data_IF_949991996746
#
_entry.id   IF_949991996746
#
_cell.length_a   1.000
_cell.length_b   1.000
_cell.length_c   1.000
_cell.angle_alpha   90.00
_cell.angle_beta   90.00
_cell.angle_gamma   90.00
#
_symmetry.space_group_name_H-M   'P 1'
#
loop_
_entity.id
_entity.type
_entity.pdbx_description
1 polymer ?
#
# COMPACT_ATOMS: atom_id res chain seq x y z
N UNK A 1 1.11 -3.50 -9.47
CA UNK A 1 -0.33 -2.86 -8.93
C UNK A 1 -1.50 -3.65 -8.74
N UNK A 2 -2.53 -3.18 -7.92
CA UNK A 2 -3.59 -3.78 -8.12
C UNK A 2 -4.60 -3.43 -6.75
N UNK A 3 -6.09 -3.32 -7.43
CA UNK A 3 -7.21 -3.33 -6.61
C UNK A 3 -8.14 -4.57 -6.06
N UNK A 4 -8.26 -4.05 -4.91
CA UNK A 4 -9.24 -5.54 -4.36
C UNK A 4 -8.59 -6.88 -4.09
N UNK A 5 -8.65 -7.61 -5.00
CA UNK A 5 -8.04 -8.92 -5.26
C UNK A 5 -7.33 -8.91 -5.64
N UNK A 6 -6.96 -7.43 -6.93
CA UNK A 6 -5.59 -7.76 -7.33
C UNK A 6 -4.83 -7.25 -6.84
N UNK A 7 -5.20 -6.00 -5.59
CA UNK A 7 -4.37 -5.99 -4.38
C UNK A 7 -3.54 -7.26 -3.62
N UNK A 8 -4.36 -8.01 -3.28
CA UNK A 8 -4.57 -9.37 -2.59
C UNK A 8 -3.13 -10.14 -3.53
N UNK A 9 -3.24 -10.08 -4.79
CA UNK A 9 -2.16 -11.30 -5.72
C UNK A 9 -0.79 -9.57 -5.76
N UNK A 10 -1.46 -8.77 -5.52
CA UNK A 10 0.05 -7.84 -5.27
C UNK A 10 1.06 -7.96 -4.68
N UNK A 11 0.34 -8.44 -3.07
CA UNK A 11 0.87 -8.71 -2.25
C UNK A 11 2.02 -10.49 -2.34
N UNK A 12 0.93 -11.33 -2.62
CA UNK A 12 1.59 -12.44 -3.09
C UNK A 12 2.94 -12.69 -4.11
N UNK A 13 2.85 -11.73 -5.06
CA UNK A 13 3.76 -11.67 -5.94
C UNK A 13 5.08 -10.89 -6.00
N UNK A 14 4.64 -9.86 -4.69
CA UNK A 14 5.66 -9.12 -4.32
C UNK A 14 6.87 -9.84 -3.27
N UNK A 15 6.33 -11.24 -2.72
CA UNK A 15 6.65 -12.06 -2.32
C UNK A 15 7.44 -13.43 -2.95
N UNK A 16 6.74 -13.62 -4.00
CA UNK A 16 6.62 -14.75 -5.08
C UNK A 16 7.93 -14.48 -6.29
N UNK A 17 7.76 -13.31 -6.48
CA UNK A 17 8.79 -13.03 -7.81
C UNK A 17 10.34 -12.38 -7.25
N UNK A 18 11.37 -12.78 -7.49
CA UNK A 18 12.28 -12.09 -6.79
C UNK A 18 13.12 -11.08 -8.18
N UNK A 19 13.21 -10.12 -8.30
CA UNK A 19 13.50 -8.74 -9.03
C UNK A 19 12.11 -7.60 -8.88
N UNK A 20 10.95 -7.95 -8.88
CA UNK A 20 10.16 -6.58 -8.75
C UNK A 20 10.50 -5.59 -7.66
N UNK A 21 10.92 -4.29 -8.11
CA UNK A 21 11.65 -3.49 -7.86
C UNK A 21 10.84 -2.28 -6.66
N UNK A 22 8.77 -3.05 -7.10
CA UNK A 22 8.23 -2.26 -5.92
C UNK A 22 6.64 -2.93 -6.38
N UNK A 23 5.99 -2.52 -5.18
CA UNK A 23 4.70 -3.58 -4.91
C UNK A 23 3.50 -2.11 -4.51
N UNK A 24 2.01 -1.87 -5.02
CA UNK A 24 1.60 -1.14 -4.69
C UNK A 24 -0.18 -1.69 -4.57
N UNK A 25 -0.31 -1.64 -3.63
CA UNK A 25 -2.19 -2.36 -3.39
C UNK A 25 -2.84 -1.06 -3.13
N UNK A 26 -4.49 -0.70 -3.57
CA UNK A 26 -5.37 -0.34 -3.42
C UNK A 26 -6.59 -0.92 -2.91
N UNK A 27 -6.93 -0.60 -1.02
CA UNK A 27 -8.23 -1.76 -1.18
C UNK A 27 -7.61 -3.05 -1.01
N UNK A 28 -6.42 -3.69 -0.73
CA UNK A 28 -6.30 -4.93 -0.94
C UNK A 28 -6.90 -6.03 -0.44
N UNK A 29 -7.30 -7.02 -1.21
CA UNK A 29 -7.44 -8.14 -0.63
C UNK A 29 -7.57 -9.48 -0.65
N UNK A 30 -7.66 -10.40 0.35
CA UNK A 30 -7.76 -11.80 0.23
C UNK A 30 -8.68 -12.32 0.67
N UNK A 31 -9.63 -13.39 0.20
CA UNK A 31 -10.39 -14.40 0.59
C UNK A 31 -10.06 -15.61 0.21
N UNK A 32 -9.83 -16.25 -0.97
CA UNK A 32 -9.63 -16.95 -1.44
C UNK A 32 -7.81 -18.27 -1.41
N UNK A 33 -7.14 -16.93 -1.62
CA UNK A 33 -5.92 -17.22 -1.99
C UNK A 33 -5.16 -17.18 -0.32
N UNK A 34 -5.79 -17.16 0.75
CA UNK A 34 -5.33 -17.22 1.90
C UNK A 34 -4.03 -18.14 2.53
N UNK A 35 -2.64 -17.56 2.38
CA UNK A 35 -1.14 -17.87 2.77
C UNK A 35 -0.70 -16.90 2.82
N UNK A 36 1.06 -17.43 3.98
CA UNK A 36 1.99 -16.15 4.62
C UNK A 36 2.11 -15.29 3.44
N UNK A 37 2.09 -15.73 2.44
CA UNK A 37 2.49 -14.30 1.29
C UNK A 37 1.89 -13.75 1.04
N UNK A 38 0.03 -14.10 0.98
CA UNK A 38 -0.78 -12.65 0.81
C UNK A 38 -1.37 -12.26 2.30
N UNK A 39 -0.29 -12.71 3.31
CA UNK A 39 -0.58 -11.98 4.74
C UNK A 39 0.81 -10.40 4.95
N UNK A 40 1.32 -10.17 3.84
CA UNK A 40 2.87 -9.65 4.30
C UNK A 40 4.28 -10.38 4.40
N UNK A 41 4.22 -11.63 4.82
CA UNK A 41 5.34 -12.20 5.47
C UNK A 41 6.65 -11.95 4.17
N UNK A 42 6.28 -12.70 3.53
CA UNK A 42 7.84 -13.25 2.36
C UNK A 42 7.74 -11.97 1.55
N UNK A 43 7.26 -11.00 1.90
CA UNK A 43 7.43 -9.66 0.61
C UNK A 43 9.04 -9.24 0.87
N UNK A 44 9.18 -9.00 -0.72
CA UNK A 44 10.98 -8.65 -1.02
C UNK A 44 11.22 -7.53 -1.89
N UNK A 45 10.15 -6.94 -1.97
CA UNK A 45 10.20 -5.53 -2.41
C UNK A 45 9.64 -4.15 -1.74
N UNK A 46 10.28 -2.73 -2.05
CA UNK A 46 9.63 -1.82 -1.55
C UNK A 46 8.00 -2.02 -1.71
N UNK A 47 7.36 -2.00 -1.07
CA UNK A 47 5.71 -1.75 -0.55
C UNK A 47 4.68 -0.57 -0.35
N UNK A 48 3.91 0.20 -1.19
CA UNK A 48 3.01 0.74 -0.12
C UNK A 48 1.40 0.30 -0.43
N UNK A 49 0.95 0.55 0.80
CA UNK A 49 -0.40 0.13 0.59
C UNK A 49 -1.00 0.95 1.15
N UNK A 50 -2.30 1.08 0.28
CA UNK A 50 -3.34 2.06 0.42
C UNK A 50 -4.87 1.61 0.58
N UNK A 51 -5.52 1.47 1.51
CA UNK A 51 -7.23 1.17 1.69
C UNK A 51 -8.09 2.27 2.53
N UNK A 52 -9.00 2.02 3.02
CA UNK A 52 -10.07 3.10 3.16
C UNK A 52 -10.66 2.56 4.49
N UNK A 53 -10.68 3.82 5.38
CA UNK A 53 -11.46 3.29 6.41
C UNK A 53 -12.63 3.18 6.81
N UNK A 54 -13.77 3.57 5.56
CA UNK A 54 -14.66 2.97 5.49
C UNK A 54 -15.20 1.91 4.35
N UNK A 55 -14.05 1.19 4.06
CA UNK A 55 -13.88 0.06 3.41
C UNK A 55 -14.33 -1.57 4.19
N UNK A 56 -15.69 -1.06 5.03
CA UNK A 56 -16.03 -1.85 5.72
C UNK A 56 -16.35 -3.29 5.50
N UNK A 57 -16.89 -3.11 4.23
CA UNK A 57 -18.05 -4.84 3.54
C UNK A 57 -17.34 -6.07 3.22
N UNK A 58 -17.65 -7.62 3.27
CA UNK A 58 -16.98 -8.70 2.79
C UNK A 58 -15.62 -8.51 1.82
N UNK A 59 -15.40 -7.07 1.05
CA UNK A 59 -14.33 -6.96 -0.07
C UNK A 59 -13.35 -5.70 0.54
N UNK A 60 -13.71 -5.54 1.66
CA UNK A 60 -12.97 -4.04 2.46
C UNK A 60 -11.77 -4.86 3.04
N UNK A 61 -11.62 -5.72 3.41
CA UNK A 61 -10.63 -6.25 4.38
C UNK A 61 -10.16 -5.95 5.20
N UNK A 62 -11.39 -6.44 6.21
CA UNK A 62 -11.11 -6.49 7.73
C UNK A 62 -9.78 -6.65 8.42
N UNK A 63 -9.52 -5.14 8.26
CA UNK A 63 -7.50 -5.18 8.80
C UNK A 63 -6.56 -5.77 8.06
N UNK A 64 -7.09 -6.27 7.14
CA UNK A 64 -6.19 -7.07 6.10
C UNK A 64 -5.18 -6.16 5.45
N UNK A 65 -4.89 -5.15 4.63
CA UNK A 65 -4.30 -4.13 4.40
C UNK A 65 -3.48 -3.67 5.96
N UNK A 66 -3.59 -3.57 7.02
CA UNK A 66 -2.94 -3.39 8.05
C UNK A 66 -2.05 -3.90 8.47
N UNK A 67 -2.70 -5.72 8.47
CA UNK A 67 -1.96 -6.86 9.16
C UNK A 67 -0.65 -7.15 8.03
N UNK A 68 -1.49 -6.94 6.55
CA UNK A 68 -0.17 -7.28 5.67
C UNK A 68 1.42 -6.11 5.75
N UNK A 69 0.58 -4.90 6.38
CA UNK A 69 2.02 -3.99 6.36
C UNK A 69 2.81 -4.14 7.89
N UNK A 70 2.25 -5.06 8.79
CA UNK A 70 3.00 -4.87 9.60
C UNK A 70 3.59 -6.35 9.40
N UNK A 71 3.38 -7.37 9.04
CA UNK A 71 3.75 -8.88 8.96
C UNK A 71 4.65 -8.21 7.66
N UNK A 72 4.66 -7.29 6.99
CA UNK A 72 6.28 -6.90 6.04
C UNK A 72 7.11 -6.61 6.78
N UNK A 73 8.73 -7.66 6.06
CA UNK A 73 9.69 -7.81 7.06
C UNK A 73 10.04 -6.36 7.46
N UNK A 74 11.16 -6.14 8.65
CA UNK A 74 11.73 -4.84 9.38
C UNK A 74 12.60 -4.60 8.33
N UNK A 75 12.87 -4.92 7.43
CA UNK A 75 14.29 -4.40 6.14
C UNK A 75 13.75 -3.78 5.32
N UNK A 76 12.21 -4.11 4.71
CA UNK A 76 11.79 -4.23 3.44
C UNK A 76 11.05 -2.34 3.76
N UNK A 77 11.45 -1.62 2.70
CA UNK A 77 10.78 -0.04 2.82
C UNK A 77 9.17 -0.23 2.53
N UNK A 78 8.64 0.22 3.49
CA UNK A 78 7.08 0.22 3.15
C UNK A 78 6.21 1.53 3.51
N UNK A 79 5.13 1.50 3.31
CA UNK A 79 4.23 2.73 3.92
C UNK A 79 2.57 1.79 3.63
N UNK A 80 2.19 2.68 4.68
CA UNK A 80 0.22 2.60 5.09
C UNK A 80 0.00 4.05 4.83
N UNK A 81 -0.64 4.24 4.29
CA UNK A 81 -1.74 5.08 4.44
C UNK A 81 -3.62 4.83 3.87
N UNK A 82 -3.91 4.90 5.30
CA UNK A 82 -5.69 4.98 5.35
C UNK A 82 -6.32 5.96 4.98
N UNK A 83 -7.25 6.06 3.95
CA UNK A 83 -7.86 7.08 3.77
C UNK A 83 -8.71 7.01 4.55
N UNK A 84 -9.25 7.99 5.59
CA UNK A 84 -10.32 8.27 6.82
C UNK A 84 -11.85 8.20 5.97
N UNK A 85 -11.98 8.71 4.60
CA UNK A 85 -13.42 8.95 3.59
C UNK A 85 -13.13 8.15 2.79
N UNK A 86 -12.58 7.24 2.33
CA UNK A 86 -12.36 6.26 1.74
C UNK A 86 -13.64 4.67 1.63
N UNK A 87 -14.11 4.29 0.96
CA UNK A 87 -14.61 3.19 1.00
C UNK A 87 -13.69 1.96 -0.57
N UNK A 88 -14.46 0.49 -0.11
CA UNK A 88 -13.80 0.18 -1.71
C UNK A 88 -13.62 0.56 -2.63
N UNK A 89 -14.69 1.31 -3.52
CA UNK A 89 -14.62 1.24 -4.46
C UNK A 89 -14.48 2.90 -5.17
N UNK A 90 -13.64 3.34 -4.25
CA UNK A 90 -12.81 5.02 -4.81
C UNK A 90 -11.35 4.94 -5.80
N UNK A 91 -11.16 3.70 -6.36
CA UNK A 91 -9.41 3.76 -6.64
C UNK A 91 -9.56 3.52 -8.06
N UNK A 92 -11.09 3.81 -8.60
CA UNK A 92 -10.83 4.21 -10.29
C UNK A 92 -9.49 5.02 -10.82
N UNK A 93 -9.22 5.85 -10.13
CA UNK A 93 -8.77 7.44 -10.52
C UNK A 93 -7.95 7.46 -9.30
N UNK A 94 -6.57 8.31 -9.99
CA UNK A 94 -5.58 9.00 -8.91
C UNK A 94 -6.16 9.69 -7.53
N UNK A 95 -7.33 10.49 -8.22
CA UNK A 95 -7.38 11.36 -6.69
C UNK A 95 -8.81 10.78 -6.56
N UNK A 96 -9.50 9.74 -6.87
CA UNK A 96 -11.00 9.43 -6.31
C UNK A 96 -11.14 9.00 -4.55
N UNK A 97 -9.84 8.75 -4.46
CA UNK A 97 -9.90 8.06 -2.57
C UNK A 97 -9.68 9.73 -1.94
N UNK A 98 -8.71 10.32 -2.46
CA UNK A 98 -7.89 11.92 -1.99
C UNK A 98 -6.76 12.35 -3.14
N UNK A 99 -6.23 13.48 -2.71
CA UNK A 99 -5.43 13.77 -3.71
C UNK A 99 -3.76 13.67 -3.15
N UNK A 100 -3.66 13.47 -1.59
CA UNK A 100 -2.43 12.61 -1.18
C UNK A 100 -2.08 10.86 -1.45
N UNK A 101 -3.52 9.95 -2.18
CA UNK A 101 -3.00 8.96 -2.47
C UNK A 101 -2.20 9.46 -4.23
N UNK A 102 -2.64 10.02 -5.01
CA UNK A 102 -1.78 10.20 -6.30
C UNK A 102 -0.13 10.85 -5.83
N UNK A 103 -0.24 12.04 -5.06
CA UNK A 103 0.87 12.15 -4.64
C UNK A 103 2.03 11.02 -3.80
N UNK A 104 1.64 10.42 -3.09
CA UNK A 104 2.73 8.87 -1.84
C UNK A 104 2.69 8.25 -3.42
N UNK A 105 1.77 7.90 -4.31
CA UNK A 105 2.13 7.15 -5.15
C UNK A 105 3.10 7.32 -6.06
N UNK A 106 2.93 8.52 -6.54
CA UNK A 106 4.45 9.08 -7.41
C UNK A 106 5.46 9.09 -6.99
N UNK A 107 5.71 9.45 -5.72
CA UNK A 107 6.83 9.70 -5.32
C UNK A 107 7.34 8.70 -4.56
N UNK A 108 6.53 7.59 -4.54
CA UNK A 108 7.07 5.79 -3.92
C UNK A 108 7.34 5.06 -4.87
N UNK A 109 6.56 5.57 -6.27
CA UNK A 109 7.33 4.73 -7.27
C UNK A 109 8.45 5.60 -8.18
N UNK A 110 8.21 6.97 -7.91
CA UNK A 110 9.30 7.54 -8.74
C UNK A 110 10.84 7.20 -7.64
N UNK A 111 10.92 6.93 -6.27
CA UNK A 111 11.82 6.54 -5.54
C UNK A 111 12.33 5.03 -5.82
N UNK A 112 11.40 4.01 -5.64
CA UNK A 112 12.13 2.61 -5.59
C UNK A 112 12.03 2.08 -7.33
N UNK A 113 11.20 2.19 -8.22
CA UNK A 113 11.05 2.28 -9.85
C UNK A 113 12.09 2.51 -10.40
N UNK A 114 12.32 3.81 -10.40
CA UNK A 114 13.47 5.01 -11.16
C UNK A 114 14.58 4.74 -10.10
N UNK A 115 14.81 4.95 -8.95
CA UNK A 115 15.63 4.45 -8.14
C UNK A 115 15.80 6.39 -7.78
N UNK A 116 14.78 7.31 -8.11
CA UNK A 116 15.10 9.23 -8.00
C UNK A 116 14.78 9.35 -6.47
N UNK A 117 16.08 9.19 -5.78
CA UNK A 117 16.36 9.51 -4.29
C UNK A 117 15.81 11.26 -4.04
N UNK A 118 15.67 12.06 -4.89
CA UNK A 118 15.29 13.60 -5.04
C UNK A 118 14.20 13.07 -4.19
N UNK A 119 12.72 12.17 -5.02
CA UNK A 119 11.48 12.06 -4.44
C UNK A 119 11.17 11.50 -3.15
N UNK A 120 12.29 10.51 -1.96
CA UNK A 120 12.09 10.25 -0.59
C UNK A 120 11.30 11.00 -0.27
N UNK A 121 12.17 12.60 -0.13
CA UNK A 121 11.14 13.37 1.05
C UNK A 121 9.46 13.72 0.65
N UNK A 122 9.23 13.20 -0.56
CA UNK A 122 7.68 13.63 -0.56
C UNK A 122 7.08 12.41 0.07
N UNK A 123 7.44 11.08 0.34
CA UNK A 123 7.15 9.97 1.26
C UNK A 123 6.21 10.35 2.56
N UNK A 124 5.87 11.69 2.66
CA UNK A 124 5.47 12.21 4.45
C UNK A 124 4.30 11.81 4.77
N UNK A 125 3.91 11.70 6.12
CA UNK A 125 2.22 12.27 6.58
C UNK A 125 1.65 13.25 6.05
N UNK A 126 0.82 13.14 5.20
CA UNK A 126 -0.21 14.62 4.94
C UNK A 126 -0.62 15.59 6.03
N UNK A 127 -0.10 16.69 5.81
CA UNK A 127 -0.07 17.63 7.04
C UNK A 127 -2.01 17.97 7.32
N UNK A 128 -2.48 18.30 6.08
CA UNK A 128 -4.15 18.57 6.38
C UNK A 128 -5.15 17.04 6.25
N UNK A 129 -4.86 16.31 6.49
CA UNK A 129 -5.44 14.69 6.69
C UNK A 129 -6.03 14.46 7.55
N UNK A 130 -6.63 15.29 8.39
CA UNK A 130 -6.58 14.41 10.35
C UNK A 130 -7.65 13.36 10.17
N UNK A 131 -8.46 12.99 9.03
CA UNK A 131 -9.12 11.66 9.42
C UNK A 131 -8.18 10.01 8.72
N UNK A 132 -7.17 10.92 8.36
CA UNK A 132 -6.42 9.47 7.65
C UNK A 132 -5.43 8.97 8.45
N UNK A 133 -4.86 7.76 8.51
CA UNK A 133 -3.56 7.05 8.85
C UNK A 133 -2.43 7.34 7.91
N UNK A 134 -1.29 7.59 8.65
CA UNK A 134 -0.37 7.15 7.94
C UNK A 134 1.13 6.36 9.10
N UNK A 135 1.58 5.64 7.91
CA UNK A 135 2.70 5.00 9.04
C UNK A 135 3.72 4.70 7.69
N UNK A 136 4.93 4.39 7.92
CA UNK A 136 6.26 4.12 7.22
C UNK A 136 7.25 3.25 7.97
N UNK A 137 8.14 2.86 7.48
CA UNK A 137 9.16 1.92 7.51
C UNK A 137 10.07 1.73 6.56
N UNK A 138 11.50 2.11 7.12
CA UNK A 138 12.60 2.28 5.96
C UNK A 138 12.32 2.97 4.96
N UNK A 139 12.38 3.98 5.52
CA UNK A 139 11.97 5.44 4.59
C UNK A 139 13.05 6.06 5.11
N UNK A 140 13.93 6.99 4.33
CA UNK A 140 14.64 7.95 5.11
C UNK A 140 14.65 9.42 5.55
N UNK A 141 13.24 9.58 5.45
CA UNK A 141 12.97 10.62 5.70
C UNK A 141 13.13 11.24 7.38
#
# INVERSE_FOLDING_TARGET
MGWSMGGGATWINSAEYPGLKTAMSLAGHNLTAININSKGFGTQCPTIIFCGALDTTYLGGMLQSETVYYNIPSGVPKVYYEVGTAGHFVWGGPTDANDHVAELALAFQKTFLDGDSRWEQYIEEPLFDFLSTFRSRNINN
#
